data_IF_145184884421
#
_entry.id   IF_145184884421
#
_cell.length_a   1.000
_cell.length_b   1.000
_cell.length_c   1.000
_cell.angle_alpha   90.00
_cell.angle_beta   90.00
_cell.angle_gamma   90.00
#
_symmetry.space_group_name_H-M   'P 1'
#
loop_
_entity.id
_entity.type
_entity.pdbx_description
1 polymer ?
#
# COMPACT_ATOMS: atom_id res chain seq x y z
N UNK A 1 -0.91 21.23 6.95
CA UNK A 1 0.40 19.54 6.57
C UNK A 1 -0.11 18.37 6.78
N UNK A 2 -1.35 18.01 7.44
CA UNK A 2 -2.00 16.59 7.26
C UNK A 2 -2.96 16.43 6.59
N UNK A 3 -2.99 16.88 5.81
CA UNK A 3 -4.00 16.78 4.44
C UNK A 3 -4.09 16.31 3.58
N UNK A 4 -2.59 15.79 3.35
CA UNK A 4 -2.07 14.70 1.91
C UNK A 4 -2.19 13.22 2.40
N UNK A 5 -1.54 12.90 3.82
CA UNK A 5 -1.67 11.54 3.93
C UNK A 5 -2.98 10.67 4.32
N UNK A 6 -4.10 11.28 4.82
CA UNK A 6 -5.39 11.43 4.96
C UNK A 6 -6.14 10.94 3.10
N UNK A 7 -5.75 11.29 2.33
CA UNK A 7 -6.14 10.59 0.53
C UNK A 7 -5.37 9.53 0.21
N UNK A 8 -4.44 9.19 0.33
CA UNK A 8 -3.89 8.24 -0.02
C UNK A 8 -4.37 6.69 0.19
N UNK A 9 -4.78 7.03 1.86
CA UNK A 9 -5.86 6.24 2.52
C UNK A 9 -6.50 5.84 2.07
N UNK A 10 -7.71 6.56 1.90
CA UNK A 10 -8.85 6.60 1.64
C UNK A 10 -8.76 5.90 0.06
N UNK A 11 -7.75 6.30 -1.20
CA UNK A 11 -7.98 5.42 -2.20
C UNK A 11 -7.43 3.88 -2.03
N UNK A 12 -6.52 3.22 -0.89
CA UNK A 12 -6.28 2.29 -0.57
C UNK A 12 -7.57 1.61 -0.01
N UNK A 13 -8.18 1.72 0.91
CA UNK A 13 -9.55 1.48 1.25
C UNK A 13 -10.16 0.49 0.21
N UNK A 14 -10.45 0.83 -1.04
CA UNK A 14 -11.17 0.37 -2.36
C UNK A 14 -10.95 -0.70 -3.12
N UNK A 15 -9.65 -1.30 -2.76
CA UNK A 15 -9.01 -2.56 -3.63
C UNK A 15 -8.55 -3.13 -1.95
N UNK A 16 -9.45 -4.64 -2.43
CA UNK A 16 -9.70 -5.94 -1.63
C UNK A 16 -8.49 -6.56 -1.20
N UNK A 17 -6.87 -6.45 -2.02
CA UNK A 17 -5.97 -6.91 -1.55
C UNK A 17 -5.16 -6.04 -0.47
N UNK A 18 -5.58 -4.85 -0.28
CA UNK A 18 -5.26 -4.34 1.10
C UNK A 18 -5.59 -4.74 2.38
N UNK A 19 -4.41 -5.23 3.16
CA UNK A 19 -4.88 -5.57 4.37
C UNK A 19 -4.80 -4.96 5.59
N UNK A 20 -3.72 -3.86 5.55
CA UNK A 20 -3.38 -2.59 6.15
C UNK A 20 -2.77 -1.10 5.54
N UNK A 21 -3.18 -0.28 5.96
CA UNK A 21 -2.41 1.07 5.61
C UNK A 21 -1.97 2.02 6.80
N UNK A 22 -0.46 2.20 6.55
CA UNK A 22 -0.25 3.26 7.63
C UNK A 22 0.74 4.45 6.77
N UNK A 23 0.16 5.61 7.56
CA UNK A 23 0.48 7.31 7.22
C UNK A 23 1.75 7.08 8.11
N UNK A 24 3.50 6.99 7.30
CA UNK A 24 4.59 6.88 8.08
C UNK A 24 4.89 8.38 8.01
N UNK A 25 6.40 8.93 8.55
CA UNK A 25 6.99 10.19 8.43
C UNK A 25 8.35 9.25 7.31
N UNK A 26 8.54 9.90 6.52
CA UNK A 26 9.82 9.85 5.26
C UNK A 26 9.47 10.31 4.28
N UNK A 27 10.19 10.14 3.15
CA UNK A 27 10.03 10.34 2.16
C UNK A 27 8.56 9.32 1.32
N UNK A 28 8.28 8.59 1.73
CA UNK A 28 6.42 8.21 1.25
C UNK A 28 5.59 8.38 2.62
N UNK A 29 4.66 8.69 1.60
CA UNK A 29 3.76 9.32 2.63
C UNK A 29 2.68 8.38 3.27
N UNK A 30 3.14 7.11 2.68
CA UNK A 30 2.37 5.72 3.16
C UNK A 30 2.94 4.54 3.01
N UNK A 31 2.64 3.66 4.35
CA UNK A 31 2.94 2.06 3.57
C UNK A 31 1.25 1.14 3.46
N UNK A 32 1.51 0.41 2.78
CA UNK A 32 -0.06 -0.32 2.35
C UNK A 32 0.75 -1.62 2.03
N UNK A 33 0.03 -2.19 3.30
CA UNK A 33 0.53 -4.18 3.30
C UNK A 33 -1.05 -4.44 2.62
N UNK A 34 -0.44 -5.06 1.09
CA UNK A 34 -1.00 -6.23 0.37
C UNK A 34 -0.71 -7.34 0.41
N UNK A 35 -1.98 -8.46 0.15
CA UNK A 35 -2.22 -10.00 -0.18
C UNK A 35 -2.83 -10.12 -1.68
N UNK A 36 -1.33 -10.94 -2.05
CA UNK A 36 -1.64 -11.12 -3.69
C UNK A 36 -1.52 -12.42 -3.94
N UNK A 37 -1.74 -13.30 -5.41
CA UNK A 37 -1.70 -14.36 -5.33
C UNK A 37 0.07 -14.94 -6.00
N UNK A 38 -0.02 -13.68 -6.85
CA UNK A 38 1.45 -13.82 -7.73
C UNK A 38 2.06 -12.59 -8.40
N UNK A 39 2.97 -12.70 -8.29
CA UNK A 39 3.68 -11.72 -9.26
C UNK A 39 2.61 -10.99 -10.32
N UNK A 40 2.28 -11.57 -11.37
CA UNK A 40 0.89 -10.82 -11.90
C UNK A 40 -0.10 -9.99 -11.55
N UNK A 41 -0.61 -10.96 -10.45
CA UNK A 41 -1.38 -10.25 -9.75
C UNK A 41 -1.02 -8.67 -8.69
N UNK A 42 -0.35 -8.70 -8.40
CA UNK A 42 0.55 -7.75 -7.74
C UNK A 42 0.99 -6.61 -8.90
N UNK A 43 1.28 -6.57 -9.74
CA UNK A 43 1.23 -5.66 -10.96
C UNK A 43 -0.18 -5.02 -11.17
N UNK A 44 -0.99 -5.75 -11.41
CA UNK A 44 -2.60 -5.42 -11.43
C UNK A 44 -2.80 -4.33 -10.50
N UNK A 45 -2.46 -4.92 -8.93
CA UNK A 45 -3.22 -4.20 -7.59
C UNK A 45 -2.14 -2.90 -7.44
N UNK A 46 -1.12 -2.88 -7.81
CA UNK A 46 -0.19 -1.55 -8.03
C UNK A 46 -1.05 -0.66 -8.97
N UNK A 47 -0.97 -1.04 -10.19
CA UNK A 47 -1.56 0.18 -11.47
C UNK A 47 -2.97 0.40 -10.64
N UNK A 48 -3.81 -0.54 -9.98
CA UNK A 48 -5.46 -0.18 -9.15
C UNK A 48 -4.93 0.98 -8.30
N UNK A 49 -3.63 0.93 -7.76
CA UNK A 49 -3.78 1.89 -6.57
C UNK A 49 -2.73 3.08 -7.63
N UNK A 50 -2.29 2.84 -8.14
CA UNK A 50 -1.80 4.52 -9.25
C UNK A 50 -3.02 4.82 -10.37
N UNK A 51 -3.55 4.72 -10.51
CA UNK A 51 -5.00 5.19 -11.60
C UNK A 51 -6.03 5.57 -10.53
N UNK A 52 -5.98 5.49 -9.58
CA UNK A 52 -6.70 6.05 -8.60
C UNK A 52 -6.31 7.71 -8.38
N UNK A 53 -5.25 8.15 -8.58
CA UNK A 53 -5.23 9.79 -9.17
C UNK A 53 -4.64 10.45 -7.30
N UNK A 54 -4.10 9.30 -6.80
CA UNK A 54 -3.33 10.22 -5.38
C UNK A 54 -1.40 9.46 -5.03
N UNK A 55 -1.58 8.81 -6.06
CA UNK A 55 0.12 8.18 -6.02
C UNK A 55 1.07 8.60 -7.30
N UNK A 56 1.98 8.94 -6.96
CA UNK A 56 3.16 9.69 -7.61
C UNK A 56 4.17 9.11 -7.66
N UNK A 57 3.91 7.79 -7.22
CA UNK A 57 4.79 6.87 -6.80
C UNK A 57 4.72 5.76 -6.23
N UNK A 58 5.56 4.15 -6.34
CA UNK A 58 5.49 3.36 -5.67
C UNK A 58 6.56 3.01 -5.32
N UNK A 59 6.98 2.85 -3.92
CA UNK A 59 8.24 1.65 -4.08
C UNK A 59 7.79 0.34 -3.58
N UNK A 60 7.86 -0.84 -4.05
CA UNK A 60 7.62 -2.18 -3.63
C UNK A 60 8.25 -2.82 -3.06
N UNK A 61 8.07 -3.72 -1.84
CA UNK A 61 9.07 -4.20 -0.88
C UNK A 61 7.96 -5.77 -0.67
N UNK A 62 9.11 -6.87 -1.05
CA UNK A 62 7.63 -7.95 -0.84
C UNK A 62 8.72 -8.54 0.30
N UNK A 63 7.76 -9.67 0.82
CA UNK A 63 7.52 -9.59 2.38
C UNK A 63 8.60 -11.70 1.43
N UNK A 64 9.86 -11.84 2.41
CA UNK A 64 10.21 -13.30 2.56
C UNK A 64 9.80 -14.06 3.31
N UNK A 65 9.94 -13.03 4.40
CA UNK A 65 9.71 -14.30 6.02
C UNK A 65 9.08 -12.94 6.76
N UNK A 66 8.61 -13.53 7.76
CA UNK A 66 7.66 -12.72 8.97
C UNK A 66 7.60 -13.37 9.85
N UNK A 67 7.99 -12.45 10.98
CA UNK A 67 8.33 -12.49 12.46
C UNK A 67 7.10 -12.06 13.41
N UNK A 68 6.32 -12.36 14.16
CA UNK A 68 5.26 -11.45 15.19
C UNK A 68 5.61 -12.07 16.59
N UNK A 69 5.48 -11.20 17.27
CA UNK A 69 6.28 -10.91 19.07
C UNK A 69 4.96 -12.07 19.69
N UNK A 70 3.76 -11.53 19.52
CA UNK A 70 2.84 -11.96 20.25
C UNK A 70 1.58 -12.89 19.05
N UNK A 71 1.74 -13.27 18.31
CA UNK A 71 1.13 -14.11 16.93
C UNK A 71 0.91 -15.85 17.89
#
# INVERSE_FOLDING_TARGET
>A
MYGLAARCVRTAYAVPEVQAVFTIAGDPDALVNVRVRDIEHLQQVIDALRRAGQVTGTKTLTVLGSWTRDA
#
